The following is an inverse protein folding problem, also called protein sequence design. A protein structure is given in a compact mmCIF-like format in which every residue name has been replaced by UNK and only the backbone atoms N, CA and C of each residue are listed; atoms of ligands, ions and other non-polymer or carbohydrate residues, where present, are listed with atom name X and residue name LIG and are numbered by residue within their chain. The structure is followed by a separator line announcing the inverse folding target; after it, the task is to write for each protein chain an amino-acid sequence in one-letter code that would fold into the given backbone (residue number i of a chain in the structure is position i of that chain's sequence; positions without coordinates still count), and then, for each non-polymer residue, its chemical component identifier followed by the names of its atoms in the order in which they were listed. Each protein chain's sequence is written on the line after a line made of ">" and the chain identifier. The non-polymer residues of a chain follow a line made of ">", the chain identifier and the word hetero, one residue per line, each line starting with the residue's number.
data_IF_487901844411
#
_entry.id   IF_487901844411
#
_cell.length_a   1.000
_cell.length_b   1.000
_cell.length_c   1.000
_cell.angle_alpha   90.00
_cell.angle_beta   90.00
_cell.angle_gamma   90.00
#
_symmetry.space_group_name_H-M   'P 1'
#
loop_
_entity.id
_entity.type
_entity.pdbx_description
1 polymer ?
#
# COMPACT_ATOMS: atom_id res chain seq x y z
N UNK A 1 9.96 -29.05 -36.25
CA UNK A 1 8.61 -28.90 -36.21
C UNK A 1 7.87 -30.13 -34.81
N UNK A 2 6.41 -29.09 -34.13
CA UNK A 2 5.89 -29.55 -33.64
C UNK A 2 6.00 -30.72 -32.36
N UNK A 3 6.24 -29.49 -31.06
CA UNK A 3 5.06 -29.78 -29.87
C UNK A 3 5.09 -28.78 -28.82
N UNK A 4 4.17 -28.36 -27.97
CA UNK A 4 3.02 -28.44 -27.86
C UNK A 4 2.12 -27.78 -26.95
N UNK A 5 1.23 -27.64 -27.43
CA UNK A 5 -0.47 -27.29 -26.73
C UNK A 5 0.32 -26.49 -25.61
N UNK A 6 0.20 -25.50 -25.23
CA UNK A 6 -0.05 -24.93 -23.78
C UNK A 6 -1.35 -23.74 -24.17
N UNK A 7 -2.40 -24.12 -24.45
CA UNK A 7 -3.80 -23.41 -24.10
C UNK A 7 -4.39 -24.42 -23.00
N UNK A 8 -4.26 -24.16 -21.80
CA UNK A 8 -4.81 -24.44 -20.81
C UNK A 8 -4.95 -24.11 -19.28
N UNK A 9 -3.39 -23.19 -18.96
CA UNK A 9 -3.10 -22.74 -17.49
C UNK A 9 -3.50 -21.74 -17.28
N UNK A 10 -4.03 -20.88 -17.89
CA UNK A 10 -4.88 -19.40 -17.99
C UNK A 10 -5.91 -18.84 -17.46
N UNK A 11 -6.32 -20.03 -16.76
CA UNK A 11 -8.12 -19.52 -16.58
C UNK A 11 -8.40 -20.11 -14.86
N UNK A 12 -7.42 -20.72 -14.39
CA UNK A 12 -7.84 -20.78 -12.66
C UNK A 12 -6.74 -20.72 -11.94
N UNK A 13 -6.95 -19.18 -11.73
CA UNK A 13 -6.54 -18.95 -10.34
C UNK A 13 -6.61 -17.88 -9.42
N UNK A 14 -8.17 -17.64 -9.44
CA UNK A 14 -9.10 -16.62 -9.33
C UNK A 14 -9.87 -17.23 -7.92
N UNK A 15 -8.92 -18.07 -6.88
CA UNK A 15 -10.41 -18.24 -5.94
C UNK A 15 -9.70 -18.92 -4.87
N UNK A 16 -9.18 -18.36 -4.60
CA UNK A 16 -7.61 -18.64 -3.26
C UNK A 16 -7.37 -17.27 -2.50
N UNK A 17 -7.63 -15.88 -2.80
CA UNK A 17 -7.49 -14.94 -2.49
C UNK A 17 -8.54 -14.40 -1.20
N UNK A 18 -9.56 -14.71 -1.13
CA UNK A 18 -10.78 -13.99 -0.36
C UNK A 18 -10.67 -14.74 1.11
N UNK A 19 -10.42 -16.00 1.50
CA UNK A 19 -9.86 -16.35 2.95
C UNK A 19 -8.71 -15.78 3.57
N UNK A 20 -7.46 -14.81 2.88
CA UNK A 20 -6.58 -14.64 3.71
C UNK A 20 -6.83 -12.80 3.46
N UNK A 21 -7.47 -12.30 3.20
CA UNK A 21 -8.20 -10.46 3.25
C UNK A 21 -8.96 -10.28 4.56
N UNK A 22 -9.55 -11.78 5.00
CA UNK A 22 -10.37 -11.35 6.21
C UNK A 22 -9.73 -11.44 7.41
N UNK A 23 -8.70 -12.60 7.67
CA UNK A 23 -7.36 -12.68 8.43
C UNK A 23 -6.86 -11.85 8.68
N UNK A 24 -6.31 -10.99 7.62
CA UNK A 24 -5.52 -9.70 7.69
C UNK A 24 -5.86 -9.07 8.66
N UNK A 25 -7.13 -8.02 8.36
CA UNK A 25 -8.18 -7.38 9.37
C UNK A 25 -8.42 -6.87 9.90
N UNK A 26 -8.13 -8.46 11.01
CA UNK A 26 -8.25 -8.05 12.34
C UNK A 26 -7.09 -8.16 13.18
N UNK A 27 -5.90 -8.83 12.63
CA UNK A 27 -4.37 -8.63 13.18
C UNK A 27 -4.11 -7.24 13.65
N UNK A 28 -4.51 -6.15 11.89
CA UNK A 28 -4.10 -4.81 11.70
C UNK A 28 -4.78 -4.31 13.01
N UNK A 29 -5.65 -4.76 13.37
CA UNK A 29 -6.56 -3.42 14.34
C UNK A 29 -6.51 -3.15 15.45
N UNK A 30 -5.66 -4.77 16.02
CA UNK A 30 -4.80 -4.82 17.71
C UNK A 30 -3.15 -3.85 17.58
N UNK A 31 -2.67 -3.78 16.60
CA UNK A 31 -1.26 -2.97 16.58
C UNK A 31 -1.70 -1.31 16.46
N UNK A 32 -2.47 -1.22 16.14
CA UNK A 32 -3.13 0.01 15.38
C UNK A 32 -3.33 0.96 17.23
N UNK A 33 -4.28 -0.07 18.10
CA UNK A 33 -4.34 0.87 19.36
C UNK A 33 -3.52 1.39 19.97
N UNK A 34 -2.37 1.31 19.77
CA UNK A 34 -1.00 0.97 21.03
C UNK A 34 0.07 2.23 20.34
N UNK A 35 -0.19 2.32 18.74
CA UNK A 35 0.71 2.76 18.17
C UNK A 35 0.20 4.44 17.67
N UNK A 36 -0.57 5.31 18.10
CA UNK A 36 -0.90 6.70 17.74
C UNK A 36 -1.25 6.51 16.62
N UNK A 37 -1.59 5.76 15.53
CA UNK A 37 -2.15 5.73 14.39
C UNK A 37 -3.47 5.55 14.44
N UNK A 38 -3.97 7.01 13.05
CA UNK A 38 -4.82 7.20 12.88
C UNK A 38 -5.51 6.61 11.73
N UNK A 39 -7.06 6.14 11.60
CA UNK A 39 -7.70 5.56 10.72
C UNK A 39 -7.94 6.49 9.38
N UNK A 40 -7.66 5.93 8.25
CA UNK A 40 -7.53 6.52 7.23
C UNK A 40 -8.77 7.37 6.47
N UNK A 41 -10.14 6.34 7.07
CA UNK A 41 -11.17 7.16 6.53
C UNK A 41 -11.01 8.33 7.37
N UNK A 42 -10.73 8.75 8.47
CA UNK A 42 -11.24 9.58 9.70
C UNK A 42 -9.94 10.80 9.29
N UNK A 43 -9.33 10.74 8.78
CA UNK A 43 -8.37 11.84 8.24
C UNK A 43 -8.65 12.46 7.26
N UNK A 44 -8.46 14.40 7.55
CA UNK A 44 -8.92 15.39 5.99
C UNK A 44 -7.20 15.38 5.82
N UNK A 45 -7.83 16.07 4.51
CA UNK A 45 -6.86 17.12 3.86
C UNK A 45 -5.73 18.00 4.33
N UNK A 46 -4.99 18.45 4.67
CA UNK A 46 -4.01 19.36 5.17
C UNK A 46 -3.32 19.24 6.99
N UNK A 47 -4.28 17.86 7.20
CA UNK A 47 -3.82 17.40 8.52
C UNK A 47 -2.23 16.62 8.21
N UNK A 48 -1.66 16.87 9.52
CA UNK A 48 -0.34 15.81 10.07
C UNK A 48 -0.92 14.66 10.35
N UNK A 49 -0.53 13.17 9.87
CA UNK A 49 -1.19 12.09 10.19
C UNK A 49 0.12 10.84 10.83
N UNK A 50 -0.23 10.34 11.73
CA UNK A 50 0.92 8.76 11.55
C UNK A 50 -0.54 8.29 11.28
N UNK A 51 -0.27 6.85 10.77
CA UNK A 51 -0.81 5.84 10.20
C UNK A 51 -0.25 4.80 9.92
N UNK A 52 -0.35 3.22 9.98
CA UNK A 52 -0.48 2.01 10.25
C UNK A 52 -1.24 1.36 9.32
N UNK A 53 -0.67 0.88 8.33
CA UNK A 53 -1.05 -0.19 7.21
C UNK A 53 -0.27 -1.37 6.36
N UNK A 54 -0.96 -1.68 5.52
CA UNK A 54 -0.21 -2.51 5.09
C UNK A 54 -0.32 -2.29 3.24
N UNK A 55 0.96 -2.38 2.40
CA UNK A 55 1.70 -2.01 1.28
C UNK A 55 0.72 -3.36 0.43
N UNK A 56 -0.10 -2.72 -0.21
CA UNK A 56 -1.20 -3.51 -1.34
C UNK A 56 -0.43 -3.23 -3.19
N UNK A 57 -0.19 -2.48 -3.48
CA UNK A 57 0.66 -2.54 -4.35
C UNK A 57 2.05 -1.39 -4.19
N UNK A 58 2.64 -1.27 -5.43
CA UNK A 58 3.74 -0.70 -5.87
C UNK A 58 3.80 -0.59 -7.15
N UNK A 59 4.06 0.53 -7.34
CA UNK A 59 4.04 0.86 -8.70
C UNK A 59 5.27 1.86 -9.23
N UNK A 60 5.80 1.93 -10.18
CA UNK A 60 6.30 2.67 -11.14
C UNK A 60 5.95 3.87 -11.92
N UNK A 61 5.88 4.81 -11.76
CA UNK A 61 5.22 5.75 -12.68
C UNK A 61 6.62 6.39 -13.68
N UNK A 62 6.16 5.95 -14.90
CA UNK A 62 7.31 6.32 -16.02
C UNK A 62 7.21 7.79 -16.72
N UNK A 63 5.85 8.77 -16.50
CA UNK A 63 4.76 8.84 -17.36
C UNK A 63 5.47 11.12 -17.02
N UNK A 64 6.29 10.89 -15.66
CA UNK A 64 6.73 12.13 -15.32
C UNK A 64 7.70 12.45 -15.81
N UNK A 65 8.77 13.58 -15.80
CA UNK A 65 10.26 13.81 -16.14
C UNK A 65 10.55 13.31 -15.16
N UNK A 66 10.12 13.34 -13.99
CA UNK A 66 11.20 12.95 -12.94
C UNK A 66 10.35 11.39 -12.08
N UNK A 67 11.08 9.90 -12.65
CA UNK A 67 10.37 8.59 -11.93
C UNK A 67 10.31 9.12 -10.58
N UNK A 68 9.38 8.31 -10.53
CA UNK A 68 8.07 8.09 -9.22
C UNK A 68 7.67 7.05 -8.80
N UNK A 69 7.89 6.65 -7.22
CA UNK A 69 7.52 5.36 -7.09
C UNK A 69 6.16 5.73 -6.28
N UNK A 70 5.07 5.01 -6.43
CA UNK A 70 4.04 4.92 -5.72
C UNK A 70 3.41 3.48 -4.92
N UNK A 71 3.31 3.65 -3.91
CA UNK A 71 2.58 2.47 -3.02
C UNK A 71 1.48 2.68 -2.29
N UNK A 72 0.28 1.70 -2.73
CA UNK A 72 -0.77 1.55 -2.13
C UNK A 72 -1.25 1.34 -0.35
N UNK A 73 -1.09 1.90 0.58
CA UNK A 73 -1.15 1.79 1.47
C UNK A 73 -2.41 1.56 1.93
N UNK A 74 -2.84 0.64 2.91
CA UNK A 74 -4.11 0.62 3.43
C UNK A 74 -4.13 -0.61 5.12
N UNK A 75 -5.19 0.82 5.48
CA UNK A 75 -4.85 0.55 7.02
C UNK A 75 -6.88 -0.73 7.45
N UNK A 76 -7.19 -1.02 6.51
CA UNK A 76 -8.59 -1.74 6.24
C UNK A 76 -9.78 -0.58 6.35
N UNK A 77 -9.73 0.84 5.89
CA UNK A 77 -10.93 1.51 6.09
C UNK A 77 -10.47 2.31 4.82
N UNK A 78 -9.40 2.56 4.33
CA UNK A 78 -9.33 3.72 3.18
C UNK A 78 -7.87 3.22 2.55
N UNK A 79 -7.67 3.74 1.42
CA UNK A 79 -6.19 3.81 0.50
C UNK A 79 -5.58 5.22 0.79
N UNK A 80 -4.11 4.83 1.31
CA UNK A 80 -3.39 6.21 0.93
C UNK A 80 -2.25 6.01 -0.22
N UNK A 81 -2.05 6.61 -0.95
CA UNK A 81 -1.08 6.13 -2.18
C UNK A 81 0.07 7.21 -1.56
N UNK A 82 1.11 6.62 -1.12
CA UNK A 82 2.38 6.90 -0.83
C UNK A 82 3.03 7.67 -2.38
N UNK A 83 3.33 8.55 -2.43
CA UNK A 83 4.48 9.06 -3.45
C UNK A 83 5.63 9.57 -3.31
N UNK A 84 6.84 8.82 -3.83
CA UNK A 84 8.16 9.11 -3.83
C UNK A 84 8.77 9.85 -5.03
N UNK A 85 8.52 11.35 -5.18
CA UNK A 85 9.54 11.92 -6.37
C UNK A 85 10.94 11.32 -6.62
N UNK A 86 11.29 11.63 -7.72
CA UNK A 86 12.65 11.37 -8.15
C UNK A 86 13.14 9.76 -7.71
N UNK A 87 12.27 8.86 -7.08
CA UNK A 87 12.80 7.93 -6.48
C UNK A 87 12.24 6.57 -7.76
N UNK A 88 13.31 5.79 -8.02
CA UNK A 88 12.85 4.37 -8.96
C UNK A 88 12.43 3.48 -7.75
N UNK A 89 13.10 3.10 -6.59
CA UNK A 89 13.27 2.31 -5.86
C UNK A 89 13.89 2.90 -4.28
N UNK A 90 12.99 2.02 -3.34
CA UNK A 90 12.93 2.25 -1.83
C UNK A 90 13.12 1.02 -1.62
N UNK A 91 14.37 0.42 -0.82
CA UNK A 91 14.49 -0.95 -0.19
C UNK A 91 13.32 -0.77 1.12
N UNK A 92 12.70 -1.96 1.11
CA UNK A 92 11.64 -2.45 1.65
C UNK A 92 10.07 -1.80 1.43
N UNK A 93 10.09 -0.91 0.57
CA UNK A 93 8.87 -1.03 0.23
C UNK A 93 8.14 -1.82 -1.15
N UNK A 94 7.63 -2.69 -0.41
CA UNK A 94 7.13 -4.19 -1.32
C UNK A 94 5.79 -4.48 -0.77
N UNK A 95 5.30 -5.09 -1.23
CA UNK A 95 4.03 -5.31 -1.63
C UNK A 95 3.66 -6.33 -0.41
N UNK A 96 2.40 -6.43 0.37
CA UNK A 96 2.37 -7.41 1.64
C UNK A 96 3.43 -6.90 3.18
N UNK A 97 4.01 -6.00 2.96
CA UNK A 97 4.71 -5.40 4.37
C UNK A 97 3.94 -4.57 5.17
N UNK A 98 3.71 -4.49 6.12
CA UNK A 98 2.91 -3.77 7.21
C UNK A 98 4.38 -2.49 7.20
N UNK A 99 3.58 -1.39 7.67
CA UNK A 99 4.02 -0.32 7.15
C UNK A 99 3.64 1.15 8.51
N UNK A 100 4.49 1.47 9.00
CA UNK A 100 3.92 3.21 9.74
C UNK A 100 4.96 4.14 8.68
N UNK A 101 3.70 5.50 8.57
CA UNK A 101 3.91 6.28 8.18
C UNK A 101 3.84 7.49 8.51
N UNK A 102 3.93 8.57 8.36
CA UNK A 102 3.75 9.93 8.93
C UNK A 102 4.47 10.79 7.98
N UNK A 103 3.03 11.88 8.27
CA UNK A 103 2.89 13.27 6.58
C UNK A 103 2.07 13.93 6.79
N UNK A 104 1.83 14.73 6.01
CA UNK A 104 1.33 15.65 5.81
C UNK A 104 -0.01 14.94 4.62
N UNK A 105 -1.58 14.53 5.10
CA UNK A 105 -2.49 14.31 4.20
C UNK A 105 -2.76 15.29 3.19
N UNK A 106 -2.65 14.93 1.72
CA UNK A 106 -3.74 15.77 0.55
C UNK A 106 -4.73 14.60 0.01
N UNK A 107 -5.16 15.39 -0.60
CA UNK A 107 -6.09 15.08 -1.61
C UNK A 107 -5.81 14.70 -2.99
N UNK A 108 -5.36 14.06 -4.35
CA UNK A 108 -5.40 14.13 -5.72
C UNK A 108 -6.52 13.33 -6.29
N UNK A 109 -7.15 13.86 -7.00
CA UNK A 109 -8.30 13.30 -7.99
C UNK A 109 -9.30 12.32 -7.24
N UNK A 110 -9.38 13.02 -6.47
CA UNK A 110 -10.20 12.45 -5.30
C UNK A 110 -9.54 11.56 -4.23
N UNK A 111 -8.40 11.00 -4.44
CA UNK A 111 -7.41 10.32 -3.54
C UNK A 111 -6.59 11.07 -2.33
N UNK A 112 -6.77 10.22 -1.54
CA UNK A 112 -5.78 10.08 0.04
C UNK A 112 -4.11 10.00 -0.88
N UNK A 113 -3.23 10.89 -0.49
CA UNK A 113 -1.85 11.05 -0.99
C UNK A 113 -1.02 11.60 0.12
N UNK A 114 -0.12 10.51 0.92
CA UNK A 114 1.29 11.02 1.32
C UNK A 114 2.19 11.09 0.06
N UNK A 115 3.48 12.34 0.47
CA UNK A 115 3.98 12.88 -0.52
C UNK A 115 5.43 13.07 0.16
N UNK A 116 6.40 11.73 0.03
CA UNK A 116 7.77 12.04 0.60
C UNK A 116 7.04 11.70 2.10
N UNK A 117 6.57 10.83 2.79
CA UNK A 117 6.30 10.31 3.73
C UNK A 117 7.63 9.87 4.41
N UNK A 118 7.56 10.45 5.95
CA UNK A 118 8.57 9.67 6.94
C UNK A 118 8.17 7.93 6.68
N UNK A 119 8.59 7.04 6.57
CA UNK A 119 8.47 5.27 7.04
C UNK A 119 8.95 4.68 7.52
N UNK A 120 8.46 3.64 8.27
CA UNK A 120 8.86 2.75 9.14
C UNK A 120 8.20 1.41 8.89
N UNK A 121 9.24 0.18 8.26
CA UNK A 121 8.94 -0.67 8.32
C UNK A 121 8.76 -1.65 9.59
N UNK A 122 7.75 -1.86 9.67
CA UNK A 122 6.85 -2.95 11.02
C UNK A 122 7.20 -4.34 10.39
N UNK A 123 7.65 -5.53 11.39
CA UNK A 123 7.59 -6.88 11.13
C UNK A 123 6.32 -7.47 11.09
N UNK A 124 5.83 -8.16 10.33
CA UNK A 124 4.76 -9.28 10.89
C UNK A 124 4.68 -9.60 11.62
N UNK A 125 4.57 -9.82 13.23
CA UNK A 125 4.49 -10.53 14.12
C UNK A 125 3.69 -12.00 13.63
#
# INVERSE_FOLDING_TARGET
>A
MGASDSGAFRKMLRKLTSDVDELDARDLAEDAEDSGAQKARDCACGEEIIMLGRIRSVELCPQSADATLRAELFDGTDGVTLVWMGRRRIPGIEAGKTMRVRGRLSVRDGQKVLYNPYYEICQAQ
#
